data_IF_394889777689
#
_entry.id   IF_394889777689
#
_cell.length_a   1.000
_cell.length_b   1.000
_cell.length_c   1.000
_cell.angle_alpha   90.00
_cell.angle_beta   90.00
_cell.angle_gamma   90.00
#
_symmetry.space_group_name_H-M   'P 1'
#
loop_
_entity.id
_entity.type
_entity.pdbx_description
1 polymer ?
#
# COMPACT_ATOMS: atom_id res chain seq x y z
N UNK A 1 23.53 -3.68 50.24
CA UNK A 1 23.30 -4.74 48.91
C UNK A 1 22.12 -5.03 48.20
N UNK A 2 20.99 -4.46 48.90
CA UNK A 2 19.98 -4.42 47.86
C UNK A 2 19.89 -3.21 46.43
N UNK A 3 20.14 -2.42 47.00
CA UNK A 3 20.52 -1.46 46.06
C UNK A 3 20.88 -1.10 45.06
N UNK A 4 22.51 -2.19 45.53
CA UNK A 4 22.91 -2.19 43.96
C UNK A 4 22.70 -3.08 42.89
N UNK A 5 21.61 -4.03 43.34
CA UNK A 5 20.88 -5.26 42.72
C UNK A 5 19.78 -4.46 41.50
N UNK A 6 19.39 -3.63 42.37
CA UNK A 6 18.42 -2.54 41.49
C UNK A 6 18.69 -1.78 40.14
N UNK A 7 19.86 -1.15 41.05
CA UNK A 7 20.80 -0.22 39.61
C UNK A 7 21.55 -1.04 38.48
N UNK A 8 21.55 -2.47 39.10
CA UNK A 8 22.24 -2.99 37.54
C UNK A 8 21.53 -3.85 37.15
N UNK A 9 19.99 -4.09 37.56
CA UNK A 9 18.88 -4.36 36.68
C UNK A 9 18.23 -3.08 35.85
N UNK A 10 18.62 -2.08 36.59
CA UNK A 10 17.95 -1.12 35.48
C UNK A 10 18.47 -0.77 34.59
N UNK A 11 19.74 -0.91 34.75
CA UNK A 11 20.98 -0.57 33.61
C UNK A 11 20.92 -1.79 32.45
N UNK A 12 20.50 -2.82 32.90
CA UNK A 12 20.11 -3.97 31.87
C UNK A 12 18.81 -3.85 31.36
N UNK A 13 17.43 -3.33 32.01
CA UNK A 13 16.45 -2.97 31.15
C UNK A 13 16.43 -2.10 29.86
N UNK A 14 17.49 -0.88 30.57
CA UNK A 14 17.85 0.67 29.85
C UNK A 14 19.06 0.02 28.37
N UNK A 15 19.55 -1.07 28.35
CA UNK A 15 20.00 -1.69 27.32
C UNK A 15 19.39 -2.35 26.83
N UNK A 16 18.54 -3.01 27.14
CA UNK A 16 17.55 -3.62 26.16
C UNK A 16 16.66 -2.85 25.38
N UNK A 17 15.95 -1.94 26.13
CA UNK A 17 14.79 -0.55 25.50
C UNK A 17 15.80 -0.03 24.30
N UNK A 18 17.27 -0.02 24.33
CA UNK A 18 18.29 0.82 23.37
C UNK A 18 18.68 0.01 22.41
N UNK A 19 18.63 -1.34 22.67
CA UNK A 19 18.73 -2.00 21.38
C UNK A 19 17.59 -1.95 20.54
N UNK A 20 16.26 -2.28 21.46
CA UNK A 20 14.97 -2.20 20.48
C UNK A 20 14.56 -0.89 19.93
N UNK A 21 15.17 -0.15 20.49
CA UNK A 21 14.89 1.42 19.87
C UNK A 21 15.89 1.57 18.51
N UNK A 22 17.06 1.10 18.81
CA UNK A 22 18.09 1.08 17.12
C UNK A 22 17.43 -0.14 16.18
N UNK A 23 16.77 -1.30 16.30
CA UNK A 23 16.23 -2.24 15.88
C UNK A 23 14.98 -1.48 15.06
N UNK A 24 14.21 -0.75 15.71
CA UNK A 24 13.27 -0.07 15.12
C UNK A 24 13.62 0.76 14.07
N UNK A 25 14.23 1.46 14.60
CA UNK A 25 14.81 2.87 13.56
C UNK A 25 15.40 2.07 12.15
N UNK A 26 16.17 0.77 12.23
CA UNK A 26 16.48 0.20 11.41
C UNK A 26 15.87 -0.29 10.43
N UNK A 27 14.31 -0.83 10.67
CA UNK A 27 13.66 -1.46 10.09
C UNK A 27 12.60 -0.18 9.47
N UNK A 28 12.72 1.05 10.02
CA UNK A 28 11.78 1.81 9.26
C UNK A 28 12.92 2.24 8.39
N UNK A 29 14.42 2.28 8.34
CA UNK A 29 15.12 3.13 7.12
C UNK A 29 14.92 1.96 6.13
N UNK A 30 14.59 0.60 6.62
CA UNK A 30 14.56 -0.50 5.36
C UNK A 30 13.48 -0.44 4.99
N UNK A 31 12.33 -0.10 5.58
CA UNK A 31 11.09 0.01 4.88
C UNK A 31 10.97 1.23 3.98
N UNK A 32 11.64 2.73 4.36
CA UNK A 32 11.61 3.89 3.57
C UNK A 32 12.46 3.48 2.06
N UNK A 33 13.83 2.64 1.85
CA UNK A 33 14.58 2.44 1.40
C UNK A 33 13.67 1.26 0.27
N UNK A 34 12.25 0.30 0.53
CA UNK A 34 12.11 -0.32 0.18
C UNK A 34 10.89 0.18 -0.56
N UNK A 35 10.41 1.50 -0.19
CA UNK A 35 8.83 2.10 -0.80
C UNK A 35 9.30 3.21 -2.49
N UNK A 36 10.94 2.61 -2.96
CA UNK A 36 10.97 3.43 -4.16
C UNK A 36 10.86 2.63 -5.43
N UNK A 37 10.88 1.12 -5.11
CA UNK A 37 10.17 0.21 -6.09
C UNK A 37 9.37 -0.21 -6.20
N UNK A 38 8.70 0.38 -6.89
CA UNK A 38 6.90 0.31 -7.77
C UNK A 38 7.42 -0.37 -8.72
N UNK A 39 6.77 -1.52 -8.75
CA UNK A 39 7.41 -2.72 -9.77
C UNK A 39 7.56 -1.73 -11.78
N UNK A 40 8.15 -2.06 -11.92
CA UNK A 40 8.78 -1.68 -13.43
C UNK A 40 7.31 -1.98 -14.08
N UNK A 41 6.74 -2.88 -14.04
CA UNK A 41 5.71 -3.31 -14.63
C UNK A 41 4.20 -2.80 -14.07
N UNK A 42 4.01 -2.28 -13.57
CA UNK A 42 2.86 -1.52 -12.31
C UNK A 42 3.27 -0.10 -13.03
N UNK A 43 2.53 -0.20 -13.83
CA UNK A 43 2.52 1.30 -14.09
C UNK A 43 1.17 1.99 -13.82
N UNK A 44 1.05 3.17 -13.41
CA UNK A 44 -0.38 4.03 -12.92
C UNK A 44 -0.95 4.47 -14.10
N UNK A 45 -2.04 3.23 -15.02
CA UNK A 45 -2.61 3.02 -16.11
C UNK A 45 -3.40 4.74 -15.91
N UNK A 46 -2.68 5.61 -16.71
CA UNK A 46 -3.93 6.42 -16.81
C UNK A 46 -5.05 6.06 -18.28
N UNK A 47 -6.11 5.75 -17.62
CA UNK A 47 -7.48 4.94 -17.82
C UNK A 47 -7.81 5.70 -19.28
N UNK A 48 -7.78 6.81 -19.78
CA UNK A 48 -8.13 7.84 -20.91
C UNK A 48 -7.23 7.04 -22.03
N UNK A 49 -6.19 6.81 -22.21
CA UNK A 49 -5.19 6.81 -22.81
C UNK A 49 -5.53 5.52 -23.86
N UNK A 50 -5.72 4.39 -23.39
CA UNK A 50 -6.33 3.20 -23.62
C UNK A 50 -7.80 3.03 -24.65
N UNK A 51 -8.73 3.98 -24.70
CA UNK A 51 -9.73 4.21 -25.85
C UNK A 51 -9.47 5.41 -26.21
N UNK A 52 -8.12 5.51 -26.09
CA UNK A 52 -7.72 6.29 -27.62
C UNK A 52 -6.78 5.98 -28.90
N UNK A 53 -6.59 4.92 -28.57
CA UNK A 53 -6.12 3.54 -29.09
C UNK A 53 -7.04 2.87 -30.01
N UNK A 54 -8.38 2.94 -29.90
CA UNK A 54 -9.50 2.88 -30.34
C UNK A 54 -10.89 3.80 -30.72
N UNK A 55 -10.35 4.67 -31.98
CA UNK A 55 -11.52 5.68 -31.97
C UNK A 55 -12.69 5.51 -32.35
N UNK A 56 -12.90 4.50 -33.13
CA UNK A 56 -14.02 3.81 -33.41
C UNK A 56 -14.58 3.16 -32.75
N UNK A 57 -14.49 2.38 -31.45
CA UNK A 57 -15.21 2.37 -30.26
C UNK A 57 -15.78 3.18 -29.60
N UNK A 58 -14.70 4.62 -29.33
CA UNK A 58 -15.07 5.79 -28.63
C UNK A 58 -16.61 6.50 -29.69
N UNK A 59 -16.19 6.18 -30.82
CA UNK A 59 -17.72 6.92 -31.94
C UNK A 59 -18.92 6.06 -31.53
N UNK A 60 -18.70 4.89 -31.83
CA UNK A 60 -19.68 3.63 -31.66
C UNK A 60 -20.64 3.98 -30.32
N UNK A 61 -19.63 4.04 -29.61
CA UNK A 61 -20.19 4.27 -28.12
C UNK A 61 -19.25 5.18 -27.28
N UNK A 62 -20.51 6.28 -27.40
CA UNK A 62 -20.06 7.57 -26.60
C UNK A 62 -20.09 7.56 -25.47
N UNK A 63 -20.79 6.62 -24.72
CA UNK A 63 -20.72 6.32 -22.93
C UNK A 63 -20.09 5.60 -22.36
N UNK A 64 -18.88 4.81 -23.80
CA UNK A 64 -17.91 3.94 -22.83
C UNK A 64 -17.12 4.43 -22.30
N UNK A 65 -16.28 5.65 -22.17
CA UNK A 65 -15.59 6.52 -21.44
C UNK A 65 -16.19 6.35 -19.62
N UNK A 66 -17.36 6.48 -19.83
CA UNK A 66 -17.96 6.39 -18.55
C UNK A 66 -17.97 5.47 -18.06
N UNK A 67 -18.20 4.66 -18.75
CA UNK A 67 -18.33 3.09 -18.08
C UNK A 67 -17.40 1.95 -18.03
N UNK A 68 -15.80 2.38 -18.63
CA UNK A 68 -14.94 1.86 -18.70
C UNK A 68 -13.97 2.31 -17.45
N UNK A 69 -14.16 4.09 -17.33
CA UNK A 69 -13.65 4.06 -15.84
C UNK A 69 -14.25 4.50 -14.66
N UNK A 70 -15.51 3.55 -14.38
CA UNK A 70 -16.02 3.54 -13.05
C UNK A 70 -15.83 2.42 -12.51
N UNK A 71 -15.77 3.53 -10.74
CA UNK A 71 -14.95 2.37 -10.12
C UNK A 71 -15.53 0.92 -9.87
N UNK A 72 -14.96 -0.24 -9.79
CA UNK A 72 -15.38 -1.32 -10.08
C UNK A 72 -16.30 -1.85 -8.39
N UNK A 73 -17.15 -2.55 -8.75
CA UNK A 73 -18.60 -2.83 -7.99
C UNK A 73 -17.87 -3.07 -6.90
N UNK A 74 -18.67 -2.79 -5.77
CA UNK A 74 -18.31 -3.50 -3.88
C UNK A 74 -18.38 -5.14 -4.76
N UNK A 75 -17.90 -5.60 -3.54
CA UNK A 75 -18.43 -7.79 -3.58
C UNK A 75 -19.97 -7.50 -3.53
N UNK A 76 -20.23 -6.78 -2.77
CA UNK A 76 -22.64 -6.64 -2.26
C UNK A 76 -22.99 -5.95 -3.65
N UNK A 77 -22.43 -5.42 -4.32
CA UNK A 77 -23.16 -4.91 -5.36
C UNK A 77 -23.17 -5.83 -6.58
N UNK A 78 -21.92 -6.60 -6.91
CA UNK A 78 -21.48 -7.84 -7.88
C UNK A 78 -22.47 -8.57 -7.08
N UNK A 79 -22.74 -9.27 -5.72
CA UNK A 79 -23.56 -10.32 -5.69
C UNK A 79 -24.89 -10.26 -6.49
N UNK A 80 -25.33 -9.37 -6.36
CA UNK A 80 -26.95 -8.40 -6.39
C UNK A 80 -26.92 -8.78 -7.89
N UNK A 81 -26.12 -7.61 -9.12
CA UNK A 81 -25.98 -7.68 -10.23
C UNK A 81 -25.90 -9.13 -10.60
N UNK A 82 -25.43 -10.02 -10.58
CA UNK A 82 -25.08 -11.93 -11.13
C UNK A 82 -25.84 -12.15 -10.64
N UNK A 83 -26.90 -11.52 -9.28
CA UNK A 83 -27.86 -12.88 -9.28
C UNK A 83 -29.48 -12.77 -8.97
N UNK A 84 -29.77 -11.10 -9.54
CA UNK A 84 -30.58 -11.05 -9.82
C UNK A 84 -31.86 -11.39 -10.90
#
# INVERSE_FOLDING_TARGET
MMEQQAETQATMSQDQLKILTDMVQQLLRERERNAETEDPYVTTRIPVTDLTVYPELTEALPSIEEDFFRTPLTEEERKIAIHS
#
